data_IF_835751157893
#
_entry.id   IF_835751157893
#
_cell.length_a   1.000
_cell.length_b   1.000
_cell.length_c   1.000
_cell.angle_alpha   90.00
_cell.angle_beta   90.00
_cell.angle_gamma   90.00
#
_symmetry.space_group_name_H-M   'P 1'
#
loop_
_entity.id
_entity.type
_entity.pdbx_description
1 polymer ?
#
# COMPACT_ATOMS: atom_id res chain seq x y z
N UNK A 1 35.84 -22.61 22.90
CA UNK A 1 35.20 -22.74 21.94
C UNK A 1 34.02 -22.87 21.39
N UNK A 2 33.36 -23.59 22.74
CA UNK A 2 31.96 -23.52 22.22
C UNK A 2 30.83 -22.33 22.78
N UNK A 3 31.68 -21.54 23.54
CA UNK A 3 31.37 -20.22 23.91
C UNK A 3 31.24 -19.57 22.29
N UNK A 4 32.51 -19.34 21.71
CA UNK A 4 32.63 -18.69 20.53
C UNK A 4 31.88 -19.10 19.52
N UNK A 5 31.67 -20.00 19.03
CA UNK A 5 30.40 -20.48 18.53
C UNK A 5 29.04 -20.29 17.99
N UNK A 6 28.76 -20.25 19.88
CA UNK A 6 27.22 -19.56 20.20
C UNK A 6 26.95 -18.55 19.65
N UNK A 7 28.20 -17.10 20.07
CA UNK A 7 28.20 -16.10 19.56
C UNK A 7 28.51 -15.86 18.29
N UNK A 8 28.77 -16.50 17.72
CA UNK A 8 28.69 -16.59 16.06
C UNK A 8 27.29 -16.21 15.58
N UNK A 9 26.72 -17.51 16.32
CA UNK A 9 25.27 -17.59 15.68
C UNK A 9 24.16 -16.57 16.08
N UNK A 10 24.36 -16.00 17.33
CA UNK A 10 23.58 -15.10 17.97
C UNK A 10 23.93 -13.76 16.96
N UNK A 11 25.15 -13.37 16.07
CA UNK A 11 25.04 -13.04 15.28
C UNK A 11 24.63 -12.67 13.61
N UNK A 12 24.49 -13.85 13.27
CA UNK A 12 23.70 -14.18 12.43
C UNK A 12 22.28 -13.90 12.21
N UNK A 13 21.83 -14.21 13.16
CA UNK A 13 20.30 -14.39 13.25
C UNK A 13 19.85 -12.56 13.20
N UNK A 14 20.35 -11.67 13.69
CA UNK A 14 19.77 -10.24 13.79
C UNK A 14 20.02 -9.61 12.15
N UNK A 15 20.91 -9.90 11.58
CA UNK A 15 21.20 -9.66 10.30
C UNK A 15 20.34 -10.22 8.98
N UNK A 16 19.92 -11.29 9.55
CA UNK A 16 18.90 -12.20 8.30
C UNK A 16 17.30 -11.72 8.71
N UNK A 17 17.34 -11.28 9.76
CA UNK A 17 15.61 -10.37 10.06
C UNK A 17 16.24 -8.89 9.60
N UNK A 18 17.11 -8.36 9.57
CA UNK A 18 17.27 -7.30 8.84
C UNK A 18 16.92 -7.05 7.77
N UNK A 19 17.85 -8.06 6.61
CA UNK A 19 17.44 -7.66 5.47
C UNK A 19 16.04 -8.18 5.20
N UNK A 20 15.49 -9.22 5.83
CA UNK A 20 14.01 -9.71 5.55
C UNK A 20 13.16 -8.33 5.42
N UNK A 21 13.39 -7.37 6.72
CA UNK A 21 12.78 -6.05 7.14
C UNK A 21 12.83 -4.99 5.81
N UNK A 22 13.99 -5.18 5.28
CA UNK A 22 14.18 -4.19 4.44
C UNK A 22 13.76 -4.71 3.06
N UNK A 23 13.68 -5.61 2.52
CA UNK A 23 13.08 -6.20 1.47
C UNK A 23 11.08 -6.04 1.23
N UNK A 24 10.51 -5.98 2.91
CA UNK A 24 9.72 -5.90 2.81
C UNK A 24 9.14 -4.43 2.48
N UNK A 25 9.97 -3.43 2.71
CA UNK A 25 9.82 -1.92 2.74
C UNK A 25 9.91 -1.47 1.48
N UNK A 26 10.95 -2.05 1.10
CA UNK A 26 10.96 -2.00 -0.52
C UNK A 26 9.79 -2.59 -1.19
N UNK A 27 9.21 -3.35 -1.00
CA UNK A 27 7.92 -4.14 -1.83
C UNK A 27 6.86 -3.09 -1.53
N UNK A 28 6.83 -3.47 -0.20
CA UNK A 28 5.78 -1.88 0.10
C UNK A 28 5.85 -0.74 -0.59
N UNK A 29 6.78 -0.30 -0.28
CA UNK A 29 7.14 1.07 -1.41
C UNK A 29 6.94 1.04 -2.45
N UNK A 30 7.36 -0.05 -3.81
CA UNK A 30 6.47 -0.23 -4.85
C UNK A 30 5.32 -0.51 -5.11
N UNK A 31 4.47 -1.42 -4.40
CA UNK A 31 3.29 -1.23 -3.91
C UNK A 31 2.23 -0.06 -4.01
N UNK A 32 2.93 1.11 -3.24
CA UNK A 32 1.89 1.87 -3.20
C UNK A 32 2.38 2.91 -4.23
N UNK A 33 3.32 2.72 -4.99
CA UNK A 33 3.99 3.67 -6.01
C UNK A 33 2.59 2.99 -7.44
N UNK A 34 2.53 1.43 -7.53
CA UNK A 34 1.54 1.30 -8.21
C UNK A 34 -0.14 1.31 -8.03
N UNK A 35 -0.30 1.37 -6.94
CA UNK A 35 -1.48 2.26 -5.98
C UNK A 35 -2.03 3.33 -6.16
N UNK A 36 -0.86 4.25 -5.93
CA UNK A 36 -0.67 5.72 -6.58
C UNK A 36 -1.32 5.54 -8.06
N UNK A 37 -0.75 5.32 -8.73
CA UNK A 37 -0.60 5.70 -10.19
C UNK A 37 -2.20 4.93 -10.32
N UNK A 38 -2.77 3.83 -10.12
CA UNK A 38 -4.11 3.18 -10.34
C UNK A 38 -5.27 4.39 -9.71
N UNK A 39 -5.29 4.74 -8.42
CA UNK A 39 -5.56 5.68 -7.52
C UNK A 39 -6.21 6.90 -8.56
N UNK A 40 -4.66 7.68 -9.12
CA UNK A 40 -4.89 8.61 -9.70
C UNK A 40 -5.55 8.50 -11.09
N UNK A 41 -5.16 7.15 -11.71
CA UNK A 41 -6.18 7.63 -12.91
C UNK A 41 -7.68 7.05 -12.92
N UNK A 42 -7.79 5.92 -12.09
CA UNK A 42 -9.15 5.98 -12.18
C UNK A 42 -10.14 6.25 -11.12
N UNK A 43 -9.36 7.07 -10.14
CA UNK A 43 -10.39 7.50 -8.90
C UNK A 43 -10.13 9.03 -9.07
N UNK A 44 -10.02 9.82 -10.08
CA UNK A 44 -9.92 11.38 -10.34
C UNK A 44 -10.06 12.30 -8.83
N UNK A 45 -10.01 12.73 -8.01
CA UNK A 45 -10.60 13.55 -6.75
C UNK A 45 -11.07 12.87 -5.86
N UNK A 46 -10.31 11.69 -5.70
CA UNK A 46 -10.27 10.84 -4.18
C UNK A 46 -8.31 10.92 -3.63
N UNK A 47 -8.75 11.40 -2.21
CA UNK A 47 -7.01 11.68 -1.83
C UNK A 47 -6.53 10.19 -1.74
N UNK A 48 -5.48 10.44 -2.42
CA UNK A 48 -4.35 8.94 -2.99
C UNK A 48 -3.91 8.45 -1.80
N UNK A 49 -3.16 9.40 -0.74
CA UNK A 49 -2.60 8.56 -0.12
C UNK A 49 -3.24 8.31 1.30
N UNK A 50 -4.21 8.48 1.97
CA UNK A 50 -5.16 7.59 2.82
C UNK A 50 -5.24 6.60 2.12
N UNK A 51 -5.94 6.57 0.75
CA UNK A 51 -6.88 5.63 -0.20
C UNK A 51 -5.48 4.40 -0.31
N UNK A 52 -4.49 4.74 -0.46
CA UNK A 52 -3.41 3.93 -0.33
C UNK A 52 -2.64 2.93 0.82
N UNK A 53 -2.65 3.68 1.57
CA UNK A 53 -2.64 3.51 2.96
C UNK A 53 -3.49 2.29 3.05
N UNK A 54 -5.11 2.70 3.22
CA UNK A 54 -5.93 1.14 3.52
C UNK A 54 -5.74 0.38 2.45
N UNK A 55 -5.27 0.59 1.16
CA UNK A 55 -5.31 -0.49 0.13
C UNK A 55 -3.79 -1.58 0.73
N UNK A 56 -2.91 -0.66 0.88
CA UNK A 56 -1.06 -1.63 1.10
C UNK A 56 -1.62 -2.07 2.95
N UNK A 57 -2.01 -1.35 3.69
CA UNK A 57 -2.60 -2.41 5.01
C UNK A 57 -3.60 -3.60 4.90
N UNK A 58 -4.44 -3.55 4.18
CA UNK A 58 -5.30 -4.37 3.68
C UNK A 58 -4.57 -5.82 2.62
N UNK A 59 -3.73 -5.29 1.98
CA UNK A 59 -3.36 -6.52 1.07
C UNK A 59 -2.35 -7.44 1.68
N UNK A 60 -2.09 -8.79 0.78
CA UNK A 60 -1.47 -9.75 1.30
C UNK A 60 -0.27 -10.07 0.37
N UNK A 61 1.06 -10.65 1.53
CA UNK A 61 2.04 -10.54 0.69
C UNK A 61 2.22 -10.95 -0.91
N UNK A 62 1.16 -11.46 -1.28
CA UNK A 62 1.08 -12.14 -2.86
C UNK A 62 0.56 -10.48 -3.11
N UNK A 63 -0.41 -10.06 -2.78
CA UNK A 63 -0.74 -8.71 -3.32
C UNK A 63 0.11 -7.49 -3.42
N UNK A 64 0.89 -7.33 -2.48
CA UNK A 64 1.98 -6.29 -2.41
C UNK A 64 2.90 -6.67 -3.58
N UNK A 65 2.80 -7.93 -3.49
CA UNK A 65 4.51 -8.62 -4.84
C UNK A 65 3.66 -8.42 -5.73
N UNK A 66 2.57 -8.57 -6.38
CA UNK A 66 1.75 -7.99 -7.81
C UNK A 66 1.48 -6.69 -7.93
N UNK A 67 1.69 -5.94 -6.88
CA UNK A 67 1.76 -4.65 -6.99
C UNK A 67 2.87 -4.11 -7.18
N UNK A 68 3.69 -4.73 -6.53
CA UNK A 68 5.25 -4.33 -6.86
C UNK A 68 5.65 -4.53 -8.12
N UNK A 69 5.30 -5.74 -8.69
CA UNK A 69 5.56 -5.79 -9.92
C UNK A 69 4.95 -5.17 -10.74
N UNK A 70 3.79 -4.99 -10.56
CA UNK A 70 3.23 -3.65 -11.79
C UNK A 70 3.55 -2.18 -11.51
N UNK A 71 4.10 -1.89 -10.46
CA UNK A 71 5.36 -0.30 -10.79
C UNK A 71 6.65 -0.55 -11.43
N UNK A 72 6.91 -2.07 -11.64
CA UNK A 72 8.13 -2.31 -13.05
C UNK A 72 7.31 -2.08 -14.17
N UNK A 73 6.07 -1.54 -14.75
CA UNK A 73 5.38 -2.22 -15.81
C UNK A 73 6.19 -0.87 -17.14
N UNK A 74 7.17 0.15 -16.80
CA UNK A 74 7.41 0.96 -17.64
C UNK A 74 7.29 2.49 -17.11
N UNK A 75 6.15 2.59 -17.38
CA UNK A 75 5.02 3.90 -16.76
C UNK A 75 4.20 4.20 -16.29
N UNK A 76 3.58 5.04 -15.87
CA UNK A 76 2.62 4.97 -14.23
C UNK A 76 0.85 4.70 -15.07
N UNK A 77 1.13 4.75 -16.52
CA UNK A 77 0.13 4.37 -16.96
C UNK A 77 -0.24 2.94 -17.39
N UNK A 78 0.72 1.90 -17.29
CA UNK A 78 0.59 0.75 -17.24
C UNK A 78 0.87 0.21 -16.27
N UNK A 79 2.10 0.88 -15.19
CA UNK A 79 1.37 0.45 -13.75
C UNK A 79 0.19 0.05 -12.97
N UNK A 80 -0.82 1.39 -13.40
CA UNK A 80 -1.92 1.65 -13.14
C UNK A 80 -2.96 0.48 -13.68
N UNK A 81 -2.98 0.20 -14.76
CA UNK A 81 -3.78 -0.92 -15.68
C UNK A 81 -3.28 -2.19 -15.22
N UNK A 82 -2.16 -2.00 -15.13
CA UNK A 82 -1.99 -3.86 -14.27
C UNK A 82 -2.39 -3.63 -12.83
N UNK A 83 -2.02 -2.81 -11.52
CA UNK A 83 -2.54 -2.67 -10.43
C UNK A 83 -3.83 -2.65 -10.23
N UNK A 84 -4.56 -2.06 -10.90
CA UNK A 84 -6.02 -2.04 -10.93
C UNK A 84 -6.93 -3.22 -10.25
N UNK A 85 -6.94 -4.04 -11.08
CA UNK A 85 -7.74 -5.39 -10.31
C UNK A 85 -7.16 -6.20 -9.27
N UNK A 86 -6.05 -5.96 -8.77
CA UNK A 86 -5.48 -6.19 -7.58
C UNK A 86 -5.87 -5.14 -6.37
N UNK A 87 -6.14 -4.19 -6.65
CA UNK A 87 -6.89 -2.69 -5.92
C UNK A 87 -7.87 -3.47 -5.73
N UNK A 88 -8.75 -3.32 -6.64
CA UNK A 88 -10.03 -3.54 -6.40
C UNK A 88 -10.84 -4.90 -5.36
N UNK A 89 -9.59 -5.79 -5.75
CA UNK A 89 -9.99 -6.81 -5.50
C UNK A 89 -9.66 -6.59 -3.60
N UNK A 90 -8.78 -5.73 -3.34
CA UNK A 90 -8.47 -5.27 -2.10
C UNK A 90 -9.42 -3.86 -0.97
N UNK A 91 -10.08 -3.43 -2.07
CA UNK A 91 -11.00 -2.46 -1.94
C UNK A 91 -12.66 -3.39 -1.51
N UNK A 92 -12.58 -4.44 -2.06
CA UNK A 92 -13.54 -4.81 -2.01
C UNK A 92 -13.89 -6.04 -0.28
N UNK A 93 -12.93 -5.97 0.32
CA UNK A 93 -12.52 -6.94 1.14
C UNK A 93 -13.37 -5.81 2.88
N UNK A 94 -14.50 -6.38 3.61
CA UNK A 94 -14.68 -5.49 4.31
C UNK A 94 -13.71 -4.76 5.87
N UNK A 95 -12.43 -5.53 5.75
CA UNK A 95 -11.79 -4.45 6.96
C UNK A 95 -11.17 -3.35 5.97
N UNK A 96 -10.95 -3.62 4.35
CA UNK A 96 -10.23 -2.51 3.51
C UNK A 96 -11.20 -1.19 3.64
N UNK A 97 -12.74 -2.03 3.50
CA UNK A 97 -13.95 -0.92 3.22
C UNK A 97 -14.00 -0.19 4.74
N UNK A 98 -14.04 -0.99 5.72
CA UNK A 98 -13.98 -0.18 6.95
C UNK A 98 -12.92 0.96 7.41
N UNK A 99 -11.38 0.51 6.72
CA UNK A 99 -10.56 2.03 6.83
C UNK A 99 -10.61 2.57 5.64
N UNK A 100 -11.36 2.61 4.60
CA UNK A 100 -11.88 3.58 3.72
C UNK A 100 -13.05 4.57 4.56
N UNK A 101 -14.18 3.75 5.16
CA UNK A 101 -15.03 4.74 5.79
C UNK A 101 -14.40 5.47 7.02
N UNK A 102 -13.84 4.82 7.63
CA UNK A 102 -12.88 5.46 8.53
C UNK A 102 -11.95 6.85 8.25
N UNK A 103 -11.30 6.55 7.23
CA UNK A 103 -10.24 7.52 6.10
C UNK A 103 -11.48 8.84 6.01
N UNK A 104 -12.56 8.28 5.30
CA UNK A 104 -13.55 9.03 5.19
C UNK A 104 -13.97 10.25 6.39
N UNK A 105 -14.53 9.60 7.40
CA UNK A 105 -14.87 10.60 8.66
C UNK A 105 -14.00 10.97 9.44
N UNK A 106 -12.82 10.56 9.32
CA UNK A 106 -11.67 11.22 10.02
C UNK A 106 -11.45 12.11 9.32
N UNK A 107 -11.21 12.23 8.05
CA UNK A 107 -10.68 13.24 6.56
C UNK A 107 -11.68 14.24 6.39
N UNK A 108 -11.32 15.48 6.21
CA UNK A 108 -11.72 16.42 5.74
C UNK A 108 -11.71 16.39 4.09
N UNK A 109 -10.08 15.78 3.91
CA UNK A 109 -9.56 15.29 2.61
C UNK A 109 -10.60 14.87 1.73
N UNK A 110 -10.97 13.84 2.30
CA UNK A 110 -11.76 12.74 1.27
C UNK A 110 -13.09 14.32 0.94
N UNK A 111 -13.78 14.56 1.92
CA UNK A 111 -15.29 15.43 1.48
C UNK A 111 -14.54 16.75 0.32
N UNK A 112 -13.69 17.56 0.64
CA UNK A 112 -12.65 18.27 -0.07
C UNK A 112 -12.49 17.50 -1.76
N UNK A 113 -12.37 16.67 -1.34
CA UNK A 113 -11.67 15.57 -2.87
C UNK A 113 -13.03 15.70 -3.73
N UNK A 114 -14.17 15.26 -2.93
CA UNK A 114 -15.42 14.69 -3.65
C UNK A 114 -16.23 16.13 -3.96
N UNK A 115 -15.20 17.19 -4.15
CA UNK A 115 -16.13 18.53 -4.22
C UNK A 115 -17.50 18.43 -3.77
N UNK A 116 -17.69 17.98 -2.89
CA UNK A 116 -19.39 17.78 -1.83
C UNK A 116 -18.78 18.48 -0.39
N UNK A 117 -18.02 18.87 -0.15
CA UNK A 117 -17.16 19.74 0.93
C UNK A 117 -18.61 20.40 1.35
N UNK A 118 -18.29 19.89 2.74
CA UNK A 118 -19.81 19.97 3.58
C UNK A 118 -20.15 21.33 3.16
N UNK A 119 -19.42 22.29 2.83
CA UNK A 119 -20.33 23.19 2.05
C UNK A 119 -21.10 23.34 1.18
N UNK A 120 -20.91 22.24 0.20
CA UNK A 120 -22.22 21.68 -0.54
C UNK A 120 -23.66 21.13 -0.46
N UNK A 121 -23.27 20.94 0.96
CA UNK A 121 -24.44 19.98 1.88
C UNK A 121 -25.45 20.96 2.91
N UNK A 122 -24.58 22.08 3.04
CA UNK A 122 -25.57 23.37 3.33
C UNK A 122 -25.99 24.30 2.28
#
# INVERSE_FOLDING_TARGET
>A
MRAVAALALALVLPACVAGQSMMQETTRGLARNAVDSAAGKYLPGVPVKPYTDCIINNSTTDELMKLAGAAGAGDAQAAATKAWPVVQGVASRPDTRNCLVQAVSSGDALLKAQGLAVGGLE
#
